data_IF_051870154287
#
_entry.id   IF_051870154287
#
_cell.length_a   1.000
_cell.length_b   1.000
_cell.length_c   1.000
_cell.angle_alpha   90.00
_cell.angle_beta   90.00
_cell.angle_gamma   90.00
#
_symmetry.space_group_name_H-M   'P 1'
#
loop_
_entity.id
_entity.type
_entity.pdbx_description
1 polymer ?
#
# COMPACT_ATOMS: atom_id res chain seq x y z
N UNK A 1 -16.41 7.22 -7.53
CA UNK A 1 -16.52 6.90 -6.35
C UNK A 1 -14.81 7.22 -5.71
N UNK A 2 -14.21 5.64 -5.41
CA UNK A 2 -12.73 5.81 -5.55
C UNK A 2 -11.98 6.72 -6.41
N UNK A 3 -11.97 6.43 -7.23
CA UNK A 3 -11.78 7.18 -8.72
C UNK A 3 -11.61 8.91 -8.60
N UNK A 4 -12.67 9.18 -8.92
CA UNK A 4 -12.93 10.72 -8.45
C UNK A 4 -12.32 11.40 -6.74
N UNK A 5 -12.57 10.39 -5.73
CA UNK A 5 -11.88 10.58 -4.61
C UNK A 5 -10.19 10.85 -4.62
N UNK A 6 -9.51 10.47 -5.24
CA UNK A 6 -8.21 10.00 -5.65
C UNK A 6 -8.05 11.37 -6.83
N UNK A 7 -8.94 11.85 -7.51
CA UNK A 7 -8.57 13.28 -8.64
C UNK A 7 -8.67 14.26 -8.21
N UNK A 8 -9.89 14.31 -6.68
CA UNK A 8 -9.82 15.50 -5.82
C UNK A 8 -8.45 15.55 -5.15
N UNK A 9 -7.61 14.57 -4.29
CA UNK A 9 -6.57 14.57 -3.93
C UNK A 9 -5.25 14.91 -4.63
N UNK A 10 -5.50 15.24 -5.70
CA UNK A 10 -4.59 15.72 -7.14
C UNK A 10 -3.47 14.59 -7.17
N UNK A 11 -3.42 13.26 -7.12
CA UNK A 11 -2.71 12.31 -7.42
C UNK A 11 -2.15 12.13 -8.60
N UNK A 12 -1.37 11.92 -8.61
CA UNK A 12 -0.82 11.42 -10.45
C UNK A 12 -1.40 10.53 -10.72
N UNK A 13 -1.12 9.82 -12.08
CA UNK A 13 -1.64 9.19 -12.77
C UNK A 13 -0.78 7.61 -12.15
N UNK A 14 0.29 7.77 -11.72
CA UNK A 14 1.28 6.51 -11.17
C UNK A 14 0.60 6.40 -9.60
N UNK A 15 0.54 7.12 -9.15
CA UNK A 15 -0.20 7.35 -7.77
C UNK A 15 -1.28 6.64 -7.94
N UNK A 16 -2.18 7.11 -8.30
CA UNK A 16 -3.45 6.31 -8.73
C UNK A 16 -3.67 4.56 -8.71
N UNK A 17 -2.47 4.59 -9.66
CA UNK A 17 -2.42 3.12 -10.43
C UNK A 17 -2.01 2.17 -8.97
N UNK A 18 -0.94 3.46 -8.37
CA UNK A 18 -0.40 2.27 -7.43
C UNK A 18 -1.33 2.35 -6.21
N UNK A 19 -2.18 2.75 -5.99
CA UNK A 19 -3.09 3.07 -4.77
C UNK A 19 -4.34 1.91 -4.97
N UNK A 20 -4.50 2.22 -6.45
CA UNK A 20 -5.87 1.09 -7.31
C UNK A 20 -5.11 -0.51 -7.19
N UNK A 21 -4.07 -0.71 -7.06
CA UNK A 21 -3.60 -1.99 -7.48
C UNK A 21 -3.63 -2.46 -6.29
N UNK A 22 -3.61 -1.72 -4.76
CA UNK A 22 -3.42 -2.54 -3.71
C UNK A 22 -4.93 -2.56 -3.11
N UNK A 23 -6.12 -2.27 -4.04
CA UNK A 23 -7.49 -3.11 -3.43
C UNK A 23 -7.87 -4.68 -3.74
N UNK A 24 -6.43 -4.97 -4.59
CA UNK A 24 -6.39 -6.42 -5.02
C UNK A 24 -6.32 -7.34 -3.70
N UNK A 25 -5.64 -7.07 -3.07
CA UNK A 25 -4.52 -7.39 -1.51
C UNK A 25 -5.83 -7.60 -0.61
N UNK A 26 -6.07 -9.20 -1.09
CA UNK A 26 -7.66 -9.63 0.50
C UNK A 26 -6.65 -9.49 1.88
N UNK A 27 -7.76 -9.58 2.65
CA UNK A 27 -8.05 -9.36 4.32
C UNK A 27 -6.79 -10.94 4.43
N UNK A 28 -5.85 -10.66 5.32
CA UNK A 28 -4.79 -11.29 5.69
C UNK A 28 -3.61 -11.96 4.71
N UNK A 29 -3.93 -11.12 4.08
CA UNK A 29 -2.66 -11.52 2.82
C UNK A 29 -1.75 -10.17 2.44
N UNK A 30 -0.56 -9.95 2.31
CA UNK A 30 0.03 -9.10 2.09
C UNK A 30 0.91 -9.03 0.53
N UNK A 31 1.46 -8.07 0.07
CA UNK A 31 2.27 -7.90 -1.45
C UNK A 31 3.97 -7.24 -0.79
N UNK A 32 4.72 -7.81 -1.81
CA UNK A 32 5.55 -6.69 -1.54
C UNK A 32 5.68 -5.38 -2.12
N UNK A 33 6.48 -4.72 -2.16
CA UNK A 33 6.60 -3.11 -3.07
C UNK A 33 6.79 -3.48 -4.44
N UNK A 34 8.14 -4.22 -4.51
CA UNK A 34 8.40 -5.00 -6.09
C UNK A 34 6.80 -5.33 -6.64
N UNK A 35 6.44 -6.24 -5.91
CA UNK A 35 5.19 -7.24 -6.48
C UNK A 35 3.99 -6.45 -7.09
N UNK A 36 3.71 -5.24 -6.19
CA UNK A 36 2.89 -3.96 -6.83
C UNK A 36 3.72 -2.99 -7.94
N UNK A 37 4.90 -3.06 -7.96
CA UNK A 37 5.71 -2.21 -9.13
C UNK A 37 5.67 -3.27 -10.28
N UNK A 38 5.44 -4.60 -9.76
CA UNK A 38 5.65 -5.38 -11.41
C UNK A 38 4.06 -5.38 -11.95
N UNK A 39 2.83 -5.21 -11.05
CA UNK A 39 1.25 -5.57 -11.12
C UNK A 39 1.10 -4.21 -12.28
N UNK A 40 1.68 -3.10 -11.87
CA UNK A 40 1.01 -1.54 -12.54
C UNK A 40 2.70 -1.35 -13.77
N UNK A 41 2.94 -2.47 -13.74
CA UNK A 41 3.70 -2.65 -15.64
C UNK A 41 5.36 -1.46 -15.11
N UNK A 42 5.84 -1.36 -14.02
CA UNK A 42 6.90 -0.61 -13.70
C UNK A 42 7.78 -1.30 -12.96
N UNK A 43 8.16 -2.43 -12.86
CA UNK A 43 9.29 -3.13 -12.29
C UNK A 43 10.27 -3.04 -11.33
N UNK A 44 10.46 -1.73 -11.93
CA UNK A 44 11.66 -1.19 -10.92
C UNK A 44 11.49 0.58 -10.18
N UNK A 45 9.92 0.43 -10.25
CA UNK A 45 9.31 1.38 -8.97
C UNK A 45 9.69 1.29 -7.92
N UNK A 46 10.07 0.42 -7.44
CA UNK A 46 9.14 -0.62 -6.17
C UNK A 46 9.18 0.91 -5.01
N UNK A 47 10.78 1.63 -5.12
CA UNK A 47 10.90 3.05 -3.94
C UNK A 47 9.55 3.72 -4.34
N UNK A 48 9.53 4.63 -5.39
CA UNK A 48 8.42 5.24 -6.10
C UNK A 48 7.09 4.57 -5.26
N UNK A 49 6.54 3.19 -5.45
CA UNK A 49 5.25 2.51 -4.82
C UNK A 49 5.55 2.84 -3.35
N UNK A 50 6.58 3.22 -2.59
CA UNK A 50 6.70 3.51 -1.39
C UNK A 50 6.49 4.66 -1.09
N UNK A 51 6.63 5.95 -2.22
CA UNK A 51 5.96 7.28 -1.61
C UNK A 51 5.01 7.43 -2.60
N UNK A 52 4.26 6.81 -2.80
CA UNK A 52 3.14 6.67 -3.56
C UNK A 52 1.72 6.45 -2.55
N UNK A 53 2.28 5.40 -1.78
CA UNK A 53 1.37 5.02 -1.03
C UNK A 53 1.08 5.80 0.24
N UNK A 54 2.43 6.35 0.93
CA UNK A 54 2.23 7.63 1.75
C UNK A 54 1.29 8.54 1.48
N UNK A 55 0.82 9.04 0.26
CA UNK A 55 -0.10 10.03 -0.53
C UNK A 55 -1.34 9.14 -0.64
N UNK A 56 -1.63 7.88 0.28
CA UNK A 56 -2.76 7.63 -0.07
C UNK A 56 -4.16 8.23 1.27
N UNK A 57 -4.96 8.84 0.56
CA UNK A 57 -6.03 9.73 1.36
C UNK A 57 -7.00 8.46 2.15
N UNK A 58 -7.35 7.62 1.72
CA UNK A 58 -8.14 6.87 2.23
C UNK A 58 -7.38 5.63 3.02
N UNK A 59 -6.66 5.72 4.00
CA UNK A 59 -6.06 4.69 4.77
C UNK A 59 -7.43 3.73 4.93
N UNK A 60 -6.70 2.06 5.29
CA UNK A 60 -7.68 0.94 5.37
C UNK A 60 -8.97 1.01 4.10
N UNK A 61 -8.97 1.99 3.91
CA UNK A 61 -10.31 1.97 2.34
C UNK A 61 -9.54 1.19 1.26
N UNK A 62 -8.09 1.89 1.52
CA UNK A 62 -7.47 1.32 0.24
C UNK A 62 -5.75 0.48 1.10
N UNK A 63 -6.09 -0.70 1.25
CA UNK A 63 -5.19 -0.89 2.28
C UNK A 63 -3.70 -0.94 2.43
N UNK A 64 -2.99 -0.06 2.36
CA UNK A 64 -1.97 0.18 1.98
C UNK A 64 -0.95 -0.57 3.47
N UNK A 65 -1.42 -0.96 4.06
CA UNK A 65 -0.43 -1.67 5.23
C UNK A 65 -0.63 -2.87 5.04
N UNK A 66 -1.20 -3.80 4.11
CA UNK A 66 -0.62 -4.95 3.33
C UNK A 66 0.11 -4.59 2.69
N UNK A 67 1.12 -3.94 2.27
CA UNK A 67 2.42 -3.60 1.23
C UNK A 67 3.69 -3.32 1.99
N UNK A 68 4.47 -4.50 1.77
CA UNK A 68 5.48 -4.91 3.27
C UNK A 68 7.16 -5.00 1.96
N UNK A 69 7.79 -5.01 3.24
CA UNK A 69 9.53 -5.01 2.05
C UNK A 69 9.59 -6.51 1.59
N UNK A 70 10.55 -6.83 0.44
CA UNK A 70 10.53 -8.03 0.18
C UNK A 70 10.79 -8.92 1.12
N UNK A 71 12.45 -8.31 2.37
CA UNK A 71 12.54 -9.16 3.33
C UNK A 71 11.31 -9.50 4.12
N UNK A 72 10.22 -9.48 4.22
CA UNK A 72 8.67 -9.87 5.34
C UNK A 72 9.40 -8.39 6.21
N UNK A 73 10.07 -7.67 6.14
CA UNK A 73 9.94 -6.46 7.23
C UNK A 73 8.85 -5.60 7.07
N UNK A 74 8.19 -4.86 8.20
CA UNK A 74 7.39 -3.74 7.84
C UNK A 74 8.06 -2.50 7.11
N UNK A 75 7.73 -2.11 6.37
CA UNK A 75 8.17 -0.91 6.03
C UNK A 75 7.19 0.17 6.52
N UNK A 76 7.56 1.34 6.81
CA UNK A 76 6.91 2.57 7.34
C UNK A 76 5.74 2.50 6.90
N UNK A 77 4.62 2.60 7.48
CA UNK A 77 3.03 3.02 6.89
C UNK A 77 2.75 4.26 7.73
N UNK A 78 1.96 5.34 6.99
CA UNK A 78 1.42 6.58 6.82
C UNK A 78 2.45 7.53 7.40
N UNK A 79 2.41 8.72 7.84
CA UNK A 79 3.33 9.44 8.68
C UNK A 79 3.98 9.19 9.70
N UNK A 80 5.13 8.15 8.88
CA UNK A 80 6.11 6.79 9.93
C UNK A 80 5.85 5.93 10.90
N UNK A 81 4.31 5.95 11.46
CA UNK A 81 3.54 4.94 12.39
C UNK A 81 3.75 3.77 11.82
N UNK A 82 4.54 2.43 12.21
CA UNK A 82 5.27 1.41 12.07
C UNK A 82 3.92 0.27 12.98
N UNK A 83 3.60 0.45 13.74
CA UNK A 83 2.69 0.09 15.31
C UNK A 83 1.36 -0.10 14.84
N UNK A 84 0.85 0.64 14.38
CA UNK A 84 -0.54 0.64 13.20
C UNK A 84 -0.70 -0.02 12.45
N UNK A 85 0.79 -0.11 11.61
CA UNK A 85 0.51 -1.09 10.54
C UNK A 85 0.67 -2.98 10.66
N UNK A 86 1.58 -3.03 12.18
CA UNK A 86 2.18 -4.24 12.76
C UNK A 86 0.02 -4.67 13.28
N UNK A 87 -0.07 -3.74 13.76
CA UNK A 87 -1.41 -4.06 14.94
C UNK A 87 -2.96 -4.17 14.17
N UNK A 88 -2.52 -3.69 12.76
CA UNK A 88 -3.80 -4.27 11.10
C UNK A 88 -3.34 -5.61 11.13
N UNK A 89 -1.95 -5.71 10.30
CA UNK A 89 -2.01 -6.87 9.77
C UNK A 89 -2.42 -8.29 10.65
N UNK A 90 -1.65 -8.17 12.20
CA UNK A 90 -2.04 -9.07 12.95
C UNK A 90 -3.78 -9.07 13.54
N UNK A 91 -4.43 -8.18 13.24
CA UNK A 91 -5.90 -8.11 13.12
C UNK A 91 -6.45 -8.97 12.21
N UNK A 92 -5.44 -8.63 10.92
CA UNK A 92 -5.77 -9.24 9.83
C UNK A 92 -5.40 -10.68 9.56
N UNK A 93 -4.84 -11.73 10.73
CA UNK A 93 -4.03 -12.60 10.65
C UNK A 93 -3.21 -12.66 9.05
N UNK A 94 -2.34 -11.84 8.85
CA UNK A 94 -1.66 -11.48 7.70
C UNK A 94 0.09 -11.76 8.39
N UNK A 95 0.11 -11.69 10.04
CA UNK A 95 1.23 -11.75 10.62
C UNK A 95 1.23 -12.08 12.30
N UNK A 96 1.85 -12.74 13.23
CA UNK A 96 1.71 -12.78 14.60
C UNK A 96 1.26 -11.51 15.05
N UNK A 97 1.40 -11.14 16.48
CA UNK A 97 0.87 -10.12 17.26
C UNK A 97 2.46 -10.03 17.95
#
# INVERSE_FOLDING_TARGET
MIIETLDRYGLTDFQKRVLLATLSIGKGQTRTYKQIAEQIGHRNAYRAVGTALRKNPLPITIPCHRVIKSDGTLGRYANADTGRKRALLAREGAIDA
#
